data_IF_858109645239
#
_entry.id   IF_858109645239
#
_cell.length_a   1.000
_cell.length_b   1.000
_cell.length_c   1.000
_cell.angle_alpha   90.00
_cell.angle_beta   90.00
_cell.angle_gamma   90.00
#
_symmetry.space_group_name_H-M   'P 1'
#
loop_
_entity.id
_entity.type
_entity.pdbx_description
1 polymer ?
#
# COMPACT_ATOMS: atom_id res chain seq x y z
N UNK A 1 5.65 20.86 -0.03
CA UNK A 1 6.08 19.39 -0.45
C UNK A 1 5.60 18.94 -1.95
N UNK A 2 6.16 18.15 -2.63
CA UNK A 2 5.39 17.42 -3.54
C UNK A 2 3.82 16.35 -3.08
N UNK A 3 2.94 16.68 -3.54
CA UNK A 3 2.04 15.72 -3.44
C UNK A 3 2.26 14.06 -3.71
N UNK A 4 1.75 13.14 -2.56
CA UNK A 4 2.01 11.49 -3.42
C UNK A 4 0.71 10.85 -2.92
N UNK A 5 0.83 9.88 -3.20
CA UNK A 5 -0.11 8.97 -3.10
C UNK A 5 0.43 7.83 -2.14
N UNK A 6 -0.66 7.26 -0.86
CA UNK A 6 0.02 6.24 0.10
C UNK A 6 -1.74 5.13 -0.44
N UNK A 7 -0.84 3.87 -0.85
CA UNK A 7 -2.18 2.90 -0.62
C UNK A 7 -1.80 1.77 0.54
N UNK A 8 -2.67 2.01 1.46
CA UNK A 8 -3.17 0.69 2.33
C UNK A 8 -3.43 -0.55 2.25
N UNK A 9 -2.20 -1.43 2.69
CA UNK A 9 -2.61 -2.84 2.25
C UNK A 9 -3.20 -3.60 3.37
N UNK A 10 -4.03 -4.21 3.71
CA UNK A 10 -3.71 -5.65 4.76
C UNK A 10 -5.67 -5.81 5.11
N UNK A 11 -5.55 -7.00 5.56
CA UNK A 11 -6.94 -7.92 6.06
C UNK A 11 -8.14 -6.75 6.56
N UNK A 12 -9.32 -7.22 6.63
CA UNK A 12 -10.04 -6.35 7.52
C UNK A 12 -9.92 -6.38 8.93
N UNK A 13 -10.12 -5.24 9.81
CA UNK A 13 -9.20 -5.75 11.42
C UNK A 13 -7.64 -5.50 11.34
N UNK A 14 -7.17 -5.14 10.38
CA UNK A 14 -5.68 -4.90 10.67
C UNK A 14 -4.79 -3.62 11.27
N UNK A 15 -6.02 -2.19 11.25
CA UNK A 15 -5.69 -1.18 11.71
C UNK A 15 -5.80 -0.17 10.54
N UNK A 16 -5.78 0.01 9.14
CA UNK A 16 -5.56 0.72 8.44
C UNK A 16 -6.20 2.21 7.98
N UNK A 17 -7.74 2.24 8.97
CA UNK A 17 -8.23 2.89 9.29
C UNK A 17 -8.13 3.75 10.70
N UNK A 18 -6.92 3.16 10.85
CA UNK A 18 -6.55 4.45 12.46
C UNK A 18 -5.14 4.69 12.43
N UNK A 19 -4.84 4.06 10.94
CA UNK A 19 -3.25 4.98 10.34
C UNK A 19 -4.20 6.17 9.32
N UNK A 20 -4.77 6.11 8.72
CA UNK A 20 -5.70 6.85 7.81
C UNK A 20 -6.21 8.27 8.09
N UNK A 21 -7.02 7.68 9.09
CA UNK A 21 -7.54 8.49 9.83
C UNK A 21 -6.39 9.85 10.58
N UNK A 22 -5.33 9.33 10.87
CA UNK A 22 -4.56 10.44 11.73
C UNK A 22 -3.80 11.38 10.60
N UNK A 23 -4.13 10.37 9.07
CA UNK A 23 -3.19 11.77 8.15
C UNK A 23 -3.99 12.98 7.79
N UNK A 24 -3.80 14.39 7.55
CA UNK A 24 -4.07 15.42 6.97
C UNK A 24 -4.08 15.31 5.44
N UNK A 25 -4.22 13.83 5.04
CA UNK A 25 -4.25 13.72 3.55
C UNK A 25 -5.76 13.40 3.15
N UNK A 26 -6.06 13.09 1.69
CA UNK A 26 -7.21 13.16 1.42
C UNK A 26 -7.55 11.77 1.42
N UNK A 27 -8.35 11.03 2.17
CA UNK A 27 -8.99 10.22 2.51
C UNK A 27 -9.75 9.54 1.34
N UNK A 28 -9.29 8.30 0.40
CA UNK A 28 -9.98 7.48 -0.47
C UNK A 28 -10.12 6.39 0.51
N UNK A 29 -11.43 6.49 0.91
CA UNK A 29 -12.95 5.32 1.77
C UNK A 29 -13.81 4.88 0.79
N UNK A 30 -14.21 3.18 0.14
CA UNK A 30 -15.39 2.45 -0.35
C UNK A 30 -16.29 3.17 0.66
N UNK A 31 -16.10 2.66 1.96
CA UNK A 31 -17.28 2.98 2.12
C UNK A 31 -18.04 3.92 2.77
N UNK A 32 -17.32 5.06 2.93
CA UNK A 32 -17.83 6.66 2.52
C UNK A 32 -18.28 6.93 1.27
N UNK A 33 -17.26 6.02 -0.24
CA UNK A 33 -17.87 6.78 -1.74
C UNK A 33 -18.99 5.89 -1.66
N UNK A 34 -19.19 4.62 -1.15
CA UNK A 34 -20.03 3.78 -1.58
C UNK A 34 -19.89 3.28 -2.91
N UNK A 35 -18.54 3.60 -3.52
CA UNK A 35 -18.04 2.92 -4.98
C UNK A 35 -16.44 2.99 -5.18
N UNK A 36 -16.33 2.00 -6.19
CA UNK A 36 -14.95 1.80 -6.11
C UNK A 36 -14.94 3.45 -7.76
N UNK A 37 -15.56 3.28 -8.10
CA UNK A 37 -15.81 4.50 -9.01
C UNK A 37 -15.78 5.48 -8.70
N UNK A 38 -16.52 6.10 -7.76
CA UNK A 38 -16.72 7.37 -6.72
C UNK A 38 -15.39 7.40 -5.85
N UNK A 39 -14.81 6.43 -5.62
CA UNK A 39 -13.08 6.67 -4.75
C UNK A 39 -12.47 6.97 -5.93
N UNK A 40 -12.07 6.41 -7.09
CA UNK A 40 -11.21 6.73 -8.56
C UNK A 40 -11.27 8.46 -9.03
N UNK A 41 -12.63 8.58 -8.93
CA UNK A 41 -13.19 10.23 -9.11
C UNK A 41 -12.69 10.82 -7.75
N UNK A 42 -12.94 10.89 -6.89
CA UNK A 42 -13.29 11.33 -5.52
C UNK A 42 -11.30 11.74 -5.54
N UNK A 43 -10.14 10.65 -5.52
CA UNK A 43 -9.11 10.50 -5.91
C UNK A 43 -8.40 11.71 -6.68
N UNK A 44 -8.92 11.65 -8.05
CA UNK A 44 -8.54 12.29 -9.03
C UNK A 44 -8.84 14.05 -8.98
N UNK A 45 -9.98 14.10 -8.14
CA UNK A 45 -10.20 15.57 -8.26
C UNK A 45 -9.12 16.09 -7.21
N UNK A 46 -8.95 15.18 -5.75
CA UNK A 46 -7.57 15.57 -5.04
C UNK A 46 -6.24 15.96 -5.84
N UNK A 47 -6.00 14.83 -6.52
CA UNK A 47 -5.02 15.24 -7.07
C UNK A 47 -4.81 16.18 -7.99
N UNK A 48 -5.75 16.58 -8.67
CA UNK A 48 -5.69 17.48 -9.66
C UNK A 48 -5.75 18.84 -8.47
N UNK A 49 -6.13 19.15 -7.43
CA UNK A 49 -5.53 19.85 -6.79
C UNK A 49 -4.36 19.82 -5.92
N UNK A 50 -3.70 18.71 -6.60
CA UNK A 50 -2.08 18.56 -5.92
C UNK A 50 -2.06 18.47 -4.38
N UNK A 51 -3.22 18.12 -3.87
CA UNK A 51 -3.45 17.19 -2.22
C UNK A 51 -2.49 16.23 -2.41
N UNK A 52 -2.17 15.30 -1.43
CA UNK A 52 -1.81 14.07 -0.70
C UNK A 52 -3.21 12.96 -0.77
N UNK A 53 -3.00 12.05 -1.38
CA UNK A 53 -4.38 10.74 -0.70
C UNK A 53 -3.86 9.69 -0.37
N UNK A 54 -4.64 9.50 0.95
CA UNK A 54 -4.13 8.20 1.27
C UNK A 54 -5.64 7.41 0.65
N UNK A 55 -5.49 5.68 0.25
CA UNK A 55 -6.34 4.84 -0.05
C UNK A 55 -6.44 3.88 1.09
N UNK A 56 -7.91 3.86 1.67
CA UNK A 56 -8.14 3.24 3.02
C UNK A 56 -8.87 2.06 2.66
N UNK A 57 -8.38 1.56 1.90
CA UNK A 57 -9.14 0.09 1.29
C UNK A 57 -7.91 -1.06 1.82
N UNK A 58 -8.71 -2.49 1.31
CA UNK A 58 -8.19 -3.64 1.93
C UNK A 58 -7.34 -3.86 0.78
N UNK A 59 -7.66 -3.28 -0.67
CA UNK A 59 -6.17 -3.77 -1.77
C UNK A 59 -5.60 -5.15 -1.53
N UNK A 60 -6.12 -5.91 -1.07
CA UNK A 60 -5.70 -7.43 -1.47
C UNK A 60 -5.20 -8.05 -2.39
N UNK A 61 -5.20 -7.84 -3.93
CA UNK A 61 -4.88 -8.49 -4.27
C UNK A 61 -4.17 -7.12 -5.72
N UNK A 62 -3.22 -7.88 -6.42
CA UNK A 62 -2.37 -6.53 -7.58
C UNK A 62 -3.37 -6.05 -8.40
N UNK A 63 -4.75 -6.23 -8.83
CA UNK A 63 -5.88 -6.09 -9.63
C UNK A 63 -5.97 -4.37 -9.26
N UNK A 64 -6.80 -4.52 -7.78
CA UNK A 64 -7.17 -3.35 -7.13
C UNK A 64 -5.92 -2.37 -6.59
N UNK A 65 -4.56 -2.89 -6.88
CA UNK A 65 -3.49 -1.69 -6.75
C UNK A 65 -3.35 -1.03 -7.70
N UNK A 66 -3.75 -1.72 -8.54
CA UNK A 66 -2.93 -1.24 -10.18
C UNK A 66 -3.72 -0.06 -10.72
N UNK A 67 -4.74 -0.14 -9.73
CA UNK A 67 -6.03 1.16 -10.49
C UNK A 67 -5.23 2.44 -9.43
N UNK A 68 -4.44 2.30 -8.56
CA UNK A 68 -4.70 3.44 -7.67
C UNK A 68 -2.66 3.62 -8.31
N UNK A 69 -1.64 2.70 -8.73
CA UNK A 69 -0.27 2.64 -9.31
C UNK A 69 -0.62 3.52 -10.76
N UNK A 70 -1.37 2.97 -11.91
CA UNK A 70 -1.73 3.82 -12.75
C UNK A 70 -2.10 5.60 -12.89
N UNK A 71 -2.77 5.26 -11.81
CA UNK A 71 -3.69 6.55 -11.52
C UNK A 71 -2.20 7.62 -11.06
N UNK A 72 -1.52 7.18 -9.62
CA UNK A 72 -0.12 7.61 -9.74
C UNK A 72 0.77 8.14 -10.86
N UNK A 73 0.79 7.37 -11.73
CA UNK A 73 1.87 7.19 -12.67
C UNK A 73 1.22 9.03 -13.67
N UNK A 74 -0.40 8.60 -13.85
CA UNK A 74 -1.25 9.71 -14.73
C UNK A 74 -0.53 10.86 -14.19
N UNK A 75 -0.50 11.37 -13.10
CA UNK A 75 -0.28 12.56 -12.30
C UNK A 75 1.34 12.87 -12.26
N UNK A 76 2.33 11.69 -12.67
CA UNK A 76 3.50 11.60 -12.46
C UNK A 76 4.11 11.65 -10.84
N UNK A 77 3.32 11.53 -9.60
CA UNK A 77 3.85 11.50 -8.39
C UNK A 77 4.30 10.07 -7.65
N UNK A 78 4.91 10.51 -6.78
CA UNK A 78 5.25 8.83 -6.12
C UNK A 78 4.09 8.19 -5.32
N UNK A 79 4.01 7.25 -5.81
CA UNK A 79 3.06 5.69 -5.25
C UNK A 79 3.87 5.33 -4.35
N UNK A 80 3.48 4.98 -2.71
CA UNK A 80 4.09 4.31 -2.13
C UNK A 80 2.92 2.99 -1.08
N UNK A 81 3.36 2.17 -0.88
CA UNK A 81 2.55 1.50 -0.20
C UNK A 81 3.05 0.96 1.41
N UNK A 82 1.96 1.09 2.46
CA UNK A 82 2.21 0.63 3.78
C UNK A 82 1.29 -1.09 3.40
N UNK A 83 1.55 -2.30 3.95
CA UNK A 83 1.75 -3.25 4.35
C UNK A 83 1.33 -3.79 5.75
N UNK A 84 0.31 -3.59 6.09
CA UNK A 84 0.40 -3.75 7.12
C UNK A 84 0.01 -5.69 7.70
N UNK A 85 1.13 -6.24 8.74
CA UNK A 85 1.26 -7.47 8.90
C UNK A 85 0.33 -8.34 9.74
N UNK A 86 -0.54 -7.27 10.38
CA UNK A 86 -1.43 -7.43 11.66
C UNK A 86 -2.16 -9.45 10.67
N UNK A 87 -1.99 -10.45 11.69
CA UNK A 87 -2.23 -11.48 11.76
C UNK A 87 -3.59 -11.82 11.09
N UNK A 88 -3.90 -12.74 11.01
CA UNK A 88 -5.60 -13.47 10.70
C UNK A 88 -6.21 -13.58 12.15
N UNK A 89 -5.64 -13.88 12.72
CA UNK A 89 -5.83 -14.48 14.25
C UNK A 89 -6.59 -13.12 15.34
N UNK A 90 -5.62 -12.37 15.21
CA UNK A 90 -6.02 -10.75 15.43
C UNK A 90 -6.58 -9.89 15.22
N UNK A 91 -6.63 -9.66 13.87
CA UNK A 91 -7.75 -9.56 12.93
C UNK A 91 -9.32 -9.77 13.50
N UNK A 92 -9.17 -11.26 13.44
CA UNK A 92 -10.77 -11.83 13.94
C UNK A 92 -11.11 -11.77 15.15
N UNK A 93 -10.03 -11.54 16.41
CA UNK A 93 -10.31 -11.00 17.61
C UNK A 93 -11.00 -9.84 17.67
N UNK A 94 -9.78 -8.55 16.76
CA UNK A 94 -10.69 -7.20 16.51
C UNK A 94 -11.98 -7.06 16.52
N UNK A 95 -12.49 -7.72 14.96
CA UNK A 95 -13.71 -7.79 14.37
C UNK A 95 -14.62 -8.47 15.36
N UNK A 96 -14.23 -9.40 16.08
CA UNK A 96 -15.51 -9.88 17.06
C UNK A 96 -15.90 -8.79 18.47
N UNK A 97 -14.91 -8.40 18.59
CA UNK A 97 -15.20 -7.26 19.82
C UNK A 97 -15.78 -5.81 19.44
N UNK A 98 -15.66 -5.08 18.53
CA UNK A 98 -16.36 -4.27 17.63
C UNK A 98 -17.87 -4.48 17.64
N UNK A 99 -17.97 -3.01 18.53
CA UNK A 99 -20.01 -3.18 18.60
C UNK A 99 -20.36 -2.01 17.76
N UNK A 100 -19.41 -1.02 16.88
CA UNK A 100 -19.39 -0.26 15.63
C UNK A 100 -18.61 -0.48 14.70
N UNK A 101 -19.07 -0.32 12.97
CA UNK A 101 -18.03 0.20 12.22
C UNK A 101 -19.29 0.25 10.99
N UNK A 102 -18.45 1.99 10.56
CA UNK A 102 -19.48 2.25 9.25
C UNK A 102 -19.71 0.91 8.36
N UNK A 103 -19.55 -0.02 8.34
CA UNK A 103 -19.65 -0.96 7.14
C UNK A 103 -20.33 -1.91 8.13
N UNK A 104 -19.98 -2.45 8.96
CA UNK A 104 -20.52 -3.49 9.59
C UNK A 104 -20.03 -5.12 9.86
N UNK A 105 -18.54 -4.36 9.45
CA UNK A 105 -17.71 -5.42 9.49
C UNK A 105 -17.54 -6.04 11.29
N UNK A 106 -18.85 -6.23 11.60
CA UNK A 106 -18.74 -6.70 13.16
C UNK A 106 -19.33 -8.07 13.36
N UNK A 107 -18.70 -8.61 14.75
CA UNK A 107 -18.95 -9.82 15.03
C UNK A 107 -18.87 -10.56 13.79
N UNK A 108 -20.15 -11.56 14.04
CA UNK A 108 -20.04 -12.81 13.15
C UNK A 108 -19.95 -12.33 11.31
N UNK A 109 -20.69 -11.76 11.10
CA UNK A 109 -20.64 -10.97 9.40
C UNK A 109 -19.46 -10.66 9.03
N UNK A 110 -18.86 -10.02 10.18
CA UNK A 110 -16.80 -9.51 10.39
C UNK A 110 -16.14 -10.23 9.67
N UNK A 111 -16.60 -11.56 10.64
CA UNK A 111 -15.71 -12.97 10.73
C UNK A 111 -15.66 -12.93 9.40
N UNK A 112 -17.08 -13.44 8.83
CA UNK A 112 -17.06 -14.25 7.74
C UNK A 112 -16.61 -13.40 6.23
N UNK A 113 -16.76 -12.12 6.50
CA UNK A 113 -15.98 -11.24 5.38
C UNK A 113 -14.15 -11.35 5.67
N UNK A 114 -14.19 -11.50 6.89
CA UNK A 114 -12.51 -11.85 7.30
C UNK A 114 -11.72 -12.91 6.19
N UNK A 115 -12.63 -14.41 6.38
CA UNK A 115 -11.95 -15.38 6.16
C UNK A 115 -12.26 -15.00 4.36
N UNK A 116 -13.36 -14.37 3.80
CA UNK A 116 -13.03 -14.10 2.43
C UNK A 116 -12.13 -13.28 1.63
N UNK A 117 -11.84 -12.02 2.73
CA UNK A 117 -10.25 -11.72 2.02
C UNK A 117 -9.19 -12.52 2.54
N UNK A 118 -9.14 -13.27 3.63
CA UNK A 118 -7.59 -14.13 3.79
C UNK A 118 -7.34 -15.33 2.44
N UNK A 119 -8.63 -15.66 1.70
CA UNK A 119 -8.07 -16.83 1.03
C UNK A 119 -7.74 -15.95 -0.52
N UNK A 120 -8.21 -14.80 -0.58
CA UNK A 120 -7.44 -13.99 -2.02
C UNK A 120 -6.49 -12.71 -1.51
N UNK A 121 -5.79 -12.84 -0.36
CA UNK A 121 -5.26 -12.19 -0.02
C UNK A 121 -3.52 -11.87 -0.29
N UNK A 122 -2.96 -11.12 -1.32
CA UNK A 122 -1.74 -11.23 -2.03
C UNK A 122 -0.93 -9.78 -1.65
N UNK A 123 -0.58 -9.42 -0.92
CA UNK A 123 0.50 -8.59 -1.00
C UNK A 123 1.24 -7.83 -1.69
N UNK A 124 1.76 -6.46 -1.79
CA UNK A 124 2.94 -6.49 -2.93
C UNK A 124 4.08 -7.35 -2.50
N UNK A 125 5.30 -7.58 -2.87
CA UNK A 125 6.43 -7.61 -2.12
C UNK A 125 7.42 -7.02 -2.74
N UNK A 126 8.30 -6.30 -2.17
CA UNK A 126 9.90 -5.63 -2.65
C UNK A 126 10.35 -6.17 -4.01
N UNK A 127 10.38 -7.70 -4.02
CA UNK A 127 11.13 -8.53 -5.39
C UNK A 127 10.23 -7.68 -6.59
N UNK A 128 8.87 -7.93 -6.45
CA UNK A 128 7.85 -7.67 -7.22
C UNK A 128 6.97 -6.35 -7.01
N UNK A 129 7.94 -5.01 -6.99
CA UNK A 129 6.99 -3.89 -6.51
C UNK A 129 5.67 -2.93 -6.99
N UNK A 130 5.04 -3.82 -8.38
CA UNK A 130 4.38 -3.68 -9.16
C UNK A 130 4.13 -2.52 -9.71
N UNK A 131 4.90 -1.76 -9.27
CA UNK A 131 5.45 -0.07 -9.48
C UNK A 131 4.79 0.88 -8.69
N UNK A 132 4.81 0.64 -7.46
CA UNK A 132 5.19 1.37 -6.00
C UNK A 132 6.53 1.56 -5.63
N UNK A 133 7.05 2.81 -5.25
CA UNK A 133 8.03 3.76 -5.08
C UNK A 133 8.84 3.02 -3.88
N UNK A 134 7.38 2.93 -2.86
CA UNK A 134 8.43 2.15 -1.75
C UNK A 134 7.25 0.93 -1.18
N UNK A 135 7.86 0.18 -0.32
CA UNK A 135 6.92 -0.75 0.28
C UNK A 135 7.14 -0.78 1.72
N UNK A 136 6.70 -0.33 2.33
CA UNK A 136 6.93 -0.57 4.24
C UNK A 136 6.30 -1.60 4.63
N UNK A 137 6.73 -2.75 5.45
CA UNK A 137 5.78 -4.08 6.27
C UNK A 137 5.49 -3.22 7.22
N UNK A 138 4.57 -3.05 7.87
CA UNK A 138 4.39 -2.47 9.48
C UNK A 138 3.62 -3.50 10.21
N UNK A 139 4.21 -3.84 11.17
CA UNK A 139 3.83 -4.85 12.06
C UNK A 139 2.58 -4.14 13.34
N UNK A 140 1.50 -4.57 13.74
CA UNK A 140 0.45 -4.23 14.03
C UNK A 140 0.94 -3.56 15.59
N UNK A 141 0.72 -2.48 15.82
CA UNK A 141 0.79 -1.52 17.30
C UNK A 141 -0.14 -2.48 18.34
N UNK A 142 1.09 -2.62 19.38
CA UNK A 142 -0.18 -2.89 20.65
C UNK A 142 -0.89 -2.16 20.99
N UNK A 143 -0.67 -1.33 20.83
CA UNK A 143 -1.76 0.25 20.87
C UNK A 143 -3.14 0.00 20.27
N UNK A 144 -4.34 0.32 20.26
CA UNK A 144 -5.13 0.59 19.62
C UNK A 144 -5.13 1.60 18.94
N UNK A 145 -4.72 2.81 19.86
CA UNK A 145 -4.71 4.26 19.02
C UNK A 145 -2.98 4.19 18.06
N UNK A 146 -3.53 5.36 17.12
CA UNK A 146 -1.73 5.46 16.21
C UNK A 146 -2.05 7.40 16.91
N UNK A 147 -0.95 7.90 17.68
CA UNK A 147 -0.75 8.91 17.83
C UNK A 147 0.22 9.54 17.21
N UNK A 148 0.31 10.84 16.37
CA UNK A 148 0.89 11.82 15.95
C UNK A 148 2.33 11.10 15.97
N UNK A 149 2.90 11.14 17.22
CA UNK A 149 4.47 10.58 16.88
C UNK A 149 4.62 9.29 16.38
N UNK A 150 3.48 7.82 16.25
CA UNK A 150 3.40 7.15 15.70
C UNK A 150 3.48 6.59 14.42
N UNK A 151 2.61 8.02 13.25
CA UNK A 151 2.74 8.27 12.19
C UNK A 151 3.85 8.76 11.72
N UNK A 152 4.82 9.69 12.58
CA UNK A 152 6.25 10.47 11.90
C UNK A 152 7.12 9.39 12.28
N UNK A 153 6.99 8.33 12.88
CA UNK A 153 7.89 7.33 12.71
C UNK A 153 7.57 6.39 11.57
N UNK A 154 6.35 6.52 11.27
CA UNK A 154 6.15 5.71 10.11
C UNK A 154 6.65 5.86 9.16
N UNK A 155 6.13 7.43 8.62
CA UNK A 155 6.67 8.19 7.83
C UNK A 155 8.67 8.01 7.51
N UNK A 156 9.14 8.20 9.24
CA UNK A 156 10.40 8.07 8.78
C UNK A 156 10.56 6.77 8.42
N UNK A 157 10.17 5.80 8.99
CA UNK A 157 10.80 4.24 8.11
C UNK A 157 10.37 4.19 6.97
N UNK A 158 9.06 4.47 5.96
CA UNK A 158 8.89 4.47 4.73
C UNK A 158 9.83 5.02 3.98
N UNK A 159 10.13 6.15 4.94
CA UNK A 159 11.45 7.76 3.48
C UNK A 159 12.75 6.75 3.65
N UNK A 160 13.29 6.12 4.61
CA UNK A 160 14.50 5.32 4.35
C UNK A 160 14.03 4.21 3.77
N UNK A 161 13.21 3.88 3.83
CA UNK A 161 12.74 2.65 3.21
C UNK A 161 13.22 2.39 1.10
N UNK A 162 14.03 1.34 0.98
CA UNK A 162 14.56 1.61 -0.61
C UNK A 162 13.47 2.16 -1.49
N UNK A 163 14.29 3.03 -2.74
CA UNK A 163 12.98 3.27 -3.75
C UNK A 163 13.19 2.17 -4.79
N UNK A 164 12.27 1.38 -4.99
CA UNK A 164 12.17 0.57 -5.68
C UNK A 164 12.35 0.64 -7.33
N UNK A 165 11.85 1.59 -7.60
CA UNK A 165 11.92 2.08 -8.49
C UNK A 165 13.02 2.87 -9.56
N UNK A 166 14.22 3.42 -8.64
CA UNK A 166 15.50 3.62 -8.99
C UNK A 166 16.23 2.31 -8.74
N UNK A 167 16.30 1.90 -8.15
CA UNK A 167 16.95 0.51 -8.01
C UNK A 167 16.93 -0.34 -9.03
N UNK A 168 15.95 -0.81 -9.39
CA UNK A 168 15.58 -1.07 -11.01
C UNK A 168 16.16 -0.76 -12.20
N UNK A 169 16.99 0.68 -12.18
CA UNK A 169 17.07 1.34 -12.82
C UNK A 169 18.35 1.43 -13.18
N UNK A 170 19.16 1.33 -11.50
CA UNK A 170 20.46 1.00 -11.27
C UNK A 170 21.00 -0.70 -11.68
N UNK A 171 20.34 -1.42 -11.89
CA UNK A 171 20.51 -3.03 -11.91
C UNK A 171 20.36 -2.92 -13.10
N UNK A 172 19.98 -2.40 -14.35
CA UNK A 172 19.38 -2.00 -15.58
C UNK A 172 20.88 -1.39 -16.65
N UNK A 173 21.53 -0.85 -15.21
CA UNK A 173 22.63 -0.11 -16.38
C UNK A 173 24.18 -0.55 -15.96
N UNK A 174 23.97 -1.72 -15.14
CA UNK A 174 24.74 -2.86 -14.31
C UNK A 174 24.76 -4.29 -14.91
N UNK A 175 23.79 -4.60 -15.97
CA UNK A 175 24.14 -5.88 -16.77
C UNK A 175 25.18 -5.77 -16.94
N UNK A 176 26.40 -6.45 -16.68
CA UNK A 176 27.80 -6.45 -17.22
C UNK A 176 27.54 -7.22 -19.26
N UNK A 177 28.18 -6.45 -19.84
CA UNK A 177 28.32 -6.36 -21.37
C UNK A 177 29.14 -7.67 -21.29
N UNK A 178 28.94 -8.41 -21.79
CA UNK A 178 29.15 -9.96 -22.45
C UNK A 178 29.87 -9.83 -23.83
N UNK A 179 30.66 -9.26 -23.97
CA UNK A 179 31.48 -9.41 -25.34
C UNK A 179 32.32 -10.81 -25.41
N UNK A 180 31.42 -10.81 -26.41
CA UNK A 180 32.29 -12.44 -27.01
C UNK A 180 32.75 -11.86 -28.76
N UNK A 181 34.28 -12.74 -28.30
CA UNK A 181 35.33 -12.76 -29.06
C UNK A 181 34.22 -13.40 -30.73
N UNK A 182 36.05 -13.37 -31.54
CA UNK A 182 35.94 -13.87 -32.71
C UNK A 182 35.65 -15.50 -32.81
N UNK A 183 36.21 -16.18 -31.94
CA UNK A 183 36.68 -17.56 -31.38
C UNK A 183 35.32 -18.16 -30.75
N UNK A 184 34.18 -16.97 -30.34
CA UNK A 184 33.46 -17.72 -29.30
C UNK A 184 32.97 -17.66 -28.01
N UNK A 185 34.49 -17.24 -27.25
CA UNK A 185 34.75 -17.57 -25.69
C UNK A 185 34.08 -16.00 -25.49
N UNK A 186 32.99 -16.15 -24.03
CA UNK A 186 32.47 -15.21 -23.76
C UNK A 186 32.96 -14.37 -22.55
N UNK A 187 33.41 -12.91 -22.17
CA UNK A 187 34.25 -12.56 -21.47
C UNK A 187 33.16 -11.84 -20.85
N UNK A 188 32.95 -11.60 -19.33
CA UNK A 188 32.07 -11.16 -18.57
C UNK A 188 33.22 -9.52 -17.74
N UNK A 189 32.91 -8.57 -18.52
CA UNK A 189 33.24 -7.12 -17.46
C UNK A 189 32.37 -6.35 -16.45
N UNK A 190 32.66 -6.58 -15.46
CA UNK A 190 32.17 -5.57 -14.62
C UNK A 190 32.00 -4.17 -14.72
#
# INVERSE_FOLDING_TARGET
MSNRMLVLVGLPGSGKSTISNQLEWQRINQDDMKSRKACEMYAKKFLDKKQSVVVDRCNFDKEQRKTWIELAQHYKIPVDCIVLTTNQEECYQRIKVRTEHPTGVIGTSGTYILKRFVKNYHPPKPEYPEGFSRILYLDPSPDSECTEERIDEIFSLLDISPNLLQERYVHTITKPKVITDEEGWSTITK
#
